data_IF_255947350377
#
_entry.id   IF_255947350377
#
_cell.length_a   1.000
_cell.length_b   1.000
_cell.length_c   1.000
_cell.angle_alpha   90.00
_cell.angle_beta   90.00
_cell.angle_gamma   90.00
#
_symmetry.space_group_name_H-M   'P 1'
#
loop_
_entity.id
_entity.type
_entity.pdbx_description
1 polymer ?
#
# COMPACT_ATOMS: atom_id res chain seq x y z
N UNK A 1 24.50 -25.82 12.40
CA UNK A 1 24.84 -26.46 10.68
C UNK A 1 24.06 -26.43 9.85
N UNK A 2 24.05 -25.27 9.23
CA UNK A 2 23.89 -24.59 7.64
C UNK A 2 23.61 -25.91 6.60
N UNK A 3 22.48 -25.85 6.23
CA UNK A 3 22.26 -26.46 4.87
C UNK A 3 21.59 -25.62 4.07
N UNK A 4 22.22 -24.92 3.18
CA UNK A 4 21.44 -24.00 2.11
C UNK A 4 21.13 -24.93 1.00
N UNK A 5 20.09 -24.82 0.07
CA UNK A 5 19.77 -25.20 -0.79
C UNK A 5 19.91 -24.47 -1.88
N UNK A 6 20.74 -24.34 -2.58
CA UNK A 6 21.40 -23.41 -4.30
C UNK A 6 20.30 -24.55 -5.17
N UNK A 7 19.18 -23.62 -5.94
CA UNK A 7 18.57 -24.18 -6.91
C UNK A 7 18.92 -23.01 -7.83
N UNK A 8 20.31 -23.75 -8.59
CA UNK A 8 20.86 -23.39 -9.79
C UNK A 8 19.90 -23.84 -11.34
N UNK A 9 18.75 -23.00 -11.31
CA UNK A 9 18.46 -23.34 -12.90
C UNK A 9 19.18 -23.08 -14.19
N UNK A 10 19.84 -24.29 -14.69
CA UNK A 10 20.89 -24.03 -15.97
C UNK A 10 19.90 -23.64 -17.00
N UNK A 11 19.63 -22.55 -17.70
CA UNK A 11 18.93 -22.34 -19.30
C UNK A 11 20.46 -22.20 -19.77
N UNK A 12 20.16 -23.98 -20.60
CA UNK A 12 20.93 -23.87 -22.04
C UNK A 12 20.25 -22.93 -22.93
N UNK A 13 21.01 -21.93 -23.68
CA UNK A 13 20.71 -20.96 -24.89
C UNK A 13 21.75 -21.73 -25.95
N UNK A 14 20.33 -22.45 -26.68
CA UNK A 14 20.61 -23.07 -28.10
C UNK A 14 21.21 -21.98 -29.27
N UNK A 15 22.30 -21.48 -29.60
CA UNK A 15 22.65 -20.73 -30.75
C UNK A 15 22.52 -21.76 -32.09
N UNK A 16 21.69 -21.66 -32.55
CA UNK A 16 21.86 -22.21 -34.07
C UNK A 16 22.42 -21.13 -35.48
N UNK A 17 23.73 -21.30 -35.33
CA UNK A 17 24.14 -20.99 -36.41
C UNK A 17 23.15 -21.41 -38.09
N UNK A 18 22.86 -20.28 -38.45
CA UNK A 18 22.45 -20.72 -40.16
C UNK A 18 23.64 -20.10 -41.05
N UNK A 19 24.55 -20.28 -41.42
CA UNK A 19 25.24 -19.85 -42.62
C UNK A 19 24.71 -19.23 -43.67
N UNK A 20 25.81 -18.47 -44.35
CA UNK A 20 25.63 -17.37 -45.32
C UNK A 20 25.40 -17.91 -46.62
N UNK A 21 25.04 -17.60 -47.71
CA UNK A 21 25.09 -17.92 -48.75
C UNK A 21 25.01 -16.67 -49.51
N UNK A 22 25.82 -15.57 -50.72
CA UNK A 22 26.26 -15.14 -51.27
C UNK A 22 25.24 -14.81 -52.31
N UNK A 23 25.20 -13.43 -52.42
CA UNK A 23 24.59 -13.09 -53.79
C UNK A 23 23.13 -12.12 -53.91
N UNK A 24 23.48 -11.13 -54.53
CA UNK A 24 22.65 -9.88 -55.40
C UNK A 24 22.17 -8.74 -54.48
N UNK A 25 22.92 -7.89 -55.51
CA UNK A 25 22.65 -6.36 -54.61
C UNK A 25 21.06 -5.88 -54.69
N UNK A 26 20.88 -5.60 -53.96
CA UNK A 26 19.06 -4.88 -53.78
C UNK A 26 19.63 -3.57 -53.28
N UNK A 27 18.79 -2.71 -54.08
CA UNK A 27 18.97 -1.29 -53.43
C UNK A 27 18.06 -1.25 -52.17
N UNK A 28 18.34 -0.26 -50.76
CA UNK A 28 18.35 0.09 -49.92
C UNK A 28 16.74 0.26 -50.23
N UNK A 29 15.84 -0.57 -49.59
CA UNK A 29 14.41 -0.15 -49.20
C UNK A 29 13.77 0.94 -48.21
N UNK A 30 13.39 1.77 -48.59
CA UNK A 30 13.34 3.21 -48.10
C UNK A 30 12.29 2.55 -47.16
N UNK A 31 12.73 2.96 -45.41
CA UNK A 31 12.24 2.33 -44.40
C UNK A 31 10.77 2.06 -44.28
N UNK A 32 10.37 0.74 -43.91
CA UNK A 32 9.16 0.42 -43.42
C UNK A 32 9.03 1.65 -42.40
N UNK A 33 7.85 2.48 -41.76
CA UNK A 33 7.64 3.26 -40.65
C UNK A 33 7.78 2.36 -39.52
N UNK A 34 8.27 2.90 -38.40
CA UNK A 34 8.31 2.15 -37.26
C UNK A 34 7.20 1.77 -36.54
N UNK A 35 6.79 0.37 -36.89
CA UNK A 35 5.89 -0.38 -35.90
C UNK A 35 4.86 0.56 -34.80
N UNK A 36 4.19 0.87 -34.86
CA UNK A 36 3.96 1.67 -33.53
C UNK A 36 3.97 0.84 -32.49
N UNK A 37 4.33 0.83 -31.37
CA UNK A 37 3.93 -0.19 -30.43
C UNK A 37 2.24 0.14 -30.19
N UNK A 38 1.83 -0.88 -29.67
CA UNK A 38 0.25 -0.73 -29.40
C UNK A 38 0.28 0.24 -27.78
N UNK A 39 -0.40 1.48 -27.43
CA UNK A 39 -0.82 1.66 -26.25
C UNK A 39 -1.58 0.92 -25.66
N UNK A 40 -0.96 0.70 -24.12
CA UNK A 40 -1.79 -0.42 -22.92
C UNK A 40 -1.81 0.85 -22.12
N UNK A 41 -2.84 0.80 -21.32
CA UNK A 41 -3.67 1.06 -20.21
C UNK A 41 -3.71 0.15 -19.30
N UNK A 42 -3.49 0.92 -17.44
CA UNK A 42 -3.60 0.39 -16.36
C UNK A 42 -4.48 1.61 -15.35
N UNK A 43 -5.87 1.04 -14.93
CA UNK A 43 -6.27 1.80 -13.77
C UNK A 43 -6.09 1.41 -12.61
N UNK A 44 -5.33 2.87 -11.78
CA UNK A 44 -4.87 1.97 -10.49
C UNK A 44 -5.58 3.41 -9.49
N UNK A 45 -5.33 3.47 -8.37
CA UNK A 45 -6.01 3.82 -6.94
C UNK A 45 -4.48 4.68 -6.83
N UNK A 46 -4.75 5.98 -6.80
CA UNK A 46 -3.51 6.75 -5.84
C UNK A 46 -3.30 6.69 -4.39
N UNK A 47 -2.78 5.89 -3.76
CA UNK A 47 -2.69 6.06 -2.75
C UNK A 47 -1.69 6.93 -1.49
N UNK A 48 -0.69 7.03 -2.10
CA UNK A 48 0.21 8.37 -1.39
C UNK A 48 0.78 8.78 -2.40
N UNK A 49 1.20 9.95 -2.18
CA UNK A 49 1.97 11.15 -3.16
C UNK A 49 3.45 11.36 -2.29
N UNK A 50 4.90 10.94 -2.66
CA UNK A 50 5.18 11.24 -1.80
C UNK A 50 5.89 12.99 -2.20
N UNK A 51 6.97 13.45 -1.06
CA UNK A 51 7.33 14.86 -1.01
C UNK A 51 8.03 15.29 -2.80
N UNK A 52 8.76 14.09 -3.44
CA UNK A 52 9.50 14.34 -4.42
C UNK A 52 8.31 14.44 -5.75
N UNK A 53 7.05 14.02 -5.27
CA UNK A 53 6.07 13.81 -6.44
C UNK A 53 6.07 12.74 -7.43
N UNK A 54 6.28 11.45 -6.60
CA UNK A 54 6.31 10.01 -6.44
C UNK A 54 5.19 9.36 -6.58
N UNK A 55 4.09 9.24 -7.22
CA UNK A 55 2.93 8.38 -6.68
C UNK A 55 3.54 6.77 -6.28
N UNK A 56 2.44 6.59 -5.88
CA UNK A 56 2.93 5.63 -4.91
C UNK A 56 0.77 4.42 -5.44
N UNK A 57 0.62 3.83 -6.46
CA UNK A 57 -0.12 3.04 -6.97
C UNK A 57 -0.76 2.03 -6.67
N UNK A 58 -1.77 1.61 -6.52
CA UNK A 58 -2.30 0.43 -6.40
C UNK A 58 -3.26 0.02 -7.58
N UNK A 59 -2.63 -1.50 -8.79
CA UNK A 59 -3.75 -1.67 -9.65
C UNK A 59 -5.14 -2.29 -9.01
N UNK A 60 -6.11 -1.55 -9.74
CA UNK A 60 -7.70 -1.49 -9.44
C UNK A 60 -7.93 -2.75 -9.64
N UNK A 61 -8.72 -3.85 -8.62
CA UNK A 61 -9.33 -5.01 -9.12
C UNK A 61 -8.46 -6.73 -9.17
N UNK A 62 -7.66 -6.37 -8.89
CA UNK A 62 -6.22 -7.07 -8.66
C UNK A 62 -6.07 -7.47 -7.13
N UNK A 63 -5.13 -8.62 -6.96
CA UNK A 63 -5.09 -8.77 -5.39
C UNK A 63 -3.21 -8.30 -5.13
N UNK A 64 -2.45 -8.15 -6.23
CA UNK A 64 -1.29 -7.62 -6.09
C UNK A 64 -1.45 -6.87 -7.27
N UNK A 65 -0.40 -5.55 -7.41
CA UNK A 65 -0.34 -4.80 -8.02
C UNK A 65 0.12 -3.16 -7.75
N UNK A 66 1.20 -3.15 -6.98
CA UNK A 66 2.17 -1.98 -6.66
C UNK A 66 2.76 -1.12 -7.98
N UNK A 67 2.40 0.10 -8.12
CA UNK A 67 3.35 0.26 -8.79
C UNK A 67 4.14 2.19 -8.19
N UNK A 68 5.04 2.20 -8.86
CA UNK A 68 5.41 3.81 -8.29
C UNK A 68 5.32 4.90 -9.86
N UNK A 69 5.35 5.84 -9.91
CA UNK A 69 5.09 6.17 -11.05
C UNK A 69 5.19 8.04 -10.33
N UNK A 70 6.69 8.84 -11.48
CA UNK A 70 6.83 10.41 -11.27
C UNK A 70 6.27 10.76 -11.76
N UNK A 71 5.14 11.98 -11.64
CA UNK A 71 4.55 13.55 -12.06
C UNK A 71 5.13 14.11 -12.86
N UNK A 72 6.69 13.73 -13.01
CA UNK A 72 7.58 15.15 -13.57
C UNK A 72 7.67 14.73 -15.19
N UNK A 73 7.11 15.70 -16.45
CA UNK A 73 7.26 15.61 -17.37
C UNK A 73 5.96 14.90 -17.71
N UNK A 74 4.93 14.39 -17.03
CA UNK A 74 3.96 14.19 -18.15
C UNK A 74 2.70 14.87 -18.36
N UNK A 75 2.06 14.31 -19.34
CA UNK A 75 0.95 15.24 -20.01
C UNK A 75 -0.35 14.40 -18.58
N UNK A 76 -1.31 15.33 -17.58
CA UNK A 76 -2.30 15.09 -16.54
C UNK A 76 -3.34 15.82 -17.25
N UNK A 77 -4.11 14.54 -17.33
CA UNK A 77 -5.57 15.62 -16.77
C UNK A 77 -6.08 14.86 -15.94
N UNK A 78 -7.52 16.00 -15.71
CA UNK A 78 -8.22 15.42 -14.05
C UNK A 78 -9.57 15.97 -14.61
N UNK A 79 -10.42 14.71 -14.98
CA UNK A 79 -11.89 14.95 -14.75
C UNK A 79 -12.27 15.34 -16.19
N UNK A 80 -10.99 15.09 -17.47
CA UNK A 80 -11.33 15.89 -18.68
C UNK A 80 -10.44 16.82 -18.66
N UNK A 81 -9.97 18.01 -17.63
CA UNK A 81 -9.65 19.07 -17.95
C UNK A 81 -7.87 18.87 -17.57
N UNK A 82 -7.01 19.67 -18.29
CA UNK A 82 -5.76 20.20 -18.20
C UNK A 82 -5.64 20.20 -16.88
N UNK A 83 -4.23 19.54 -15.91
CA UNK A 83 -4.03 19.78 -14.36
C UNK A 83 -3.07 19.69 -14.29
N UNK A 84 -2.60 20.68 -13.53
CA UNK A 84 -1.51 20.84 -13.30
C UNK A 84 -1.04 20.74 -11.43
N UNK A 85 -0.59 19.48 -11.10
CA UNK A 85 -0.02 19.43 -9.83
C UNK A 85 0.55 20.40 -8.83
N UNK A 86 1.77 21.10 -9.86
CA UNK A 86 2.63 22.02 -9.68
C UNK A 86 2.08 23.58 -9.09
N UNK A 87 0.69 23.71 -9.42
CA UNK A 87 0.59 24.99 -10.00
C UNK A 87 -0.03 24.63 -7.97
N UNK A 88 -0.03 25.94 -7.09
CA UNK A 88 -0.15 26.40 -6.12
C UNK A 88 -1.95 26.27 -5.86
N UNK A 89 -2.31 25.57 -5.15
CA UNK A 89 -3.48 25.65 -4.35
C UNK A 89 -4.21 24.39 -5.36
N UNK A 90 -3.74 23.86 -6.66
CA UNK A 90 -4.75 22.94 -7.37
C UNK A 90 -4.84 21.10 -6.33
N UNK A 91 -3.78 21.04 -5.92
CA UNK A 91 -4.21 19.56 -5.31
C UNK A 91 -5.32 19.97 -4.64
N UNK A 92 -4.93 21.59 -3.48
CA UNK A 92 -5.89 21.73 -2.01
C UNK A 92 -7.32 21.90 -2.34
N UNK A 93 -7.32 22.02 -3.52
CA UNK A 93 -9.07 22.04 -4.50
C UNK A 93 -9.63 20.34 -4.42
N UNK A 94 -9.09 19.35 -4.58
CA UNK A 94 -9.29 17.97 -4.19
C UNK A 94 -10.00 17.70 -3.75
N UNK A 95 -10.90 16.41 -3.36
CA UNK A 95 -11.41 16.04 -2.37
C UNK A 95 -10.06 15.31 -1.35
N UNK A 96 -10.17 15.62 0.12
CA UNK A 96 -8.62 15.57 0.95
C UNK A 96 -7.54 15.82 0.99
N UNK A 97 -7.97 17.13 -0.28
CA UNK A 97 -6.72 17.88 -0.38
C UNK A 97 -5.26 17.56 -1.44
N UNK A 98 -5.32 16.09 -1.79
CA UNK A 98 -4.02 16.05 -2.46
C UNK A 98 -5.00 14.88 -3.42
N UNK A 99 -3.96 14.57 -4.28
CA UNK A 99 -4.16 13.29 -5.33
C UNK A 99 -4.34 12.00 -4.60
N UNK A 100 -4.08 11.59 -3.67
CA UNK A 100 -4.25 10.12 -2.66
C UNK A 100 -5.77 10.34 -2.83
N UNK A 101 -6.38 8.66 -3.13
CA UNK A 101 -7.53 8.40 -3.19
C UNK A 101 -8.12 9.04 -4.65
N UNK A 102 -7.85 9.59 -5.69
CA UNK A 102 -8.05 9.44 -7.01
C UNK A 102 -8.17 8.37 -7.20
N UNK A 103 -8.43 7.80 -8.67
CA UNK A 103 -8.14 6.62 -10.01
C UNK A 103 -7.40 7.92 -10.75
N UNK A 104 -6.42 6.70 -11.23
CA UNK A 104 -5.59 7.36 -12.55
C UNK A 104 -5.76 6.14 -13.70
N UNK A 105 -5.86 6.58 -14.97
CA UNK A 105 -5.61 5.73 -15.97
C UNK A 105 -4.34 5.94 -16.47
N UNK A 106 -3.51 4.79 -16.07
CA UNK A 106 -1.52 5.03 -16.69
C UNK A 106 -1.74 4.81 -18.22
N UNK A 107 -1.56 5.25 -19.74
CA UNK A 107 -1.30 4.87 -20.90
C UNK A 107 0.61 5.08 -21.21
N UNK A 108 0.79 3.95 -21.80
CA UNK A 108 2.07 3.70 -21.67
C UNK A 108 2.19 3.10 -23.17
N UNK A 109 3.19 3.12 -23.93
CA UNK A 109 3.48 2.65 -25.15
C UNK A 109 4.94 1.37 -25.22
N UNK A 110 5.41 1.48 -23.93
CA UNK A 110 6.38 0.53 -23.72
C UNK A 110 5.54 -0.56 -22.91
N UNK A 111 6.71 -1.28 -21.97
CA UNK A 111 5.89 -2.71 -21.41
C UNK A 111 5.80 -1.79 -19.87
N UNK A 112 5.51 -2.93 -18.88
CA UNK A 112 5.75 -2.71 -17.18
C UNK A 112 7.10 -3.41 -17.36
N UNK A 113 7.88 -2.56 -16.22
CA UNK A 113 9.58 -2.84 -15.65
C UNK A 113 8.34 -3.63 -14.46
N UNK A 114 9.42 -5.23 -14.47
CA UNK A 114 9.46 -6.07 -13.14
C UNK A 114 10.09 -6.00 -12.15
N UNK A 115 10.13 -4.44 -11.65
CA UNK A 115 10.73 -4.45 -10.49
C UNK A 115 9.95 -5.01 -9.23
N UNK A 116 10.19 -4.59 -8.23
CA UNK A 116 9.14 -4.17 -7.25
C UNK A 116 9.44 -3.04 -6.19
N UNK A 117 8.95 -1.93 -5.69
CA UNK A 117 7.70 -1.86 -7.08
C UNK A 117 7.68 -1.69 -8.34
N UNK A 118 6.43 -2.22 -9.29
CA UNK A 118 6.58 -2.18 -11.18
C UNK A 118 6.68 -0.77 -11.26
N UNK A 119 7.47 -0.51 -12.73
CA UNK A 119 7.31 1.09 -13.10
C UNK A 119 6.66 0.79 -14.45
N UNK A 120 6.61 1.64 -15.41
CA UNK A 120 5.79 2.09 -16.45
C UNK A 120 6.99 2.77 -17.51
N UNK A 121 7.23 1.65 -18.40
CA UNK A 121 8.28 2.19 -19.50
C UNK A 121 7.36 3.29 -20.23
N UNK A 122 7.60 4.49 -20.45
CA UNK A 122 7.31 5.66 -22.10
C UNK A 122 6.04 5.74 -21.70
N UNK A 123 5.12 6.72 -20.45
CA UNK A 123 3.86 6.88 -20.07
C UNK A 123 3.63 7.68 -20.96
N UNK A 124 2.37 8.03 -21.64
CA UNK A 124 2.32 8.58 -22.63
C UNK A 124 1.22 9.84 -22.20
N UNK A 125 0.20 9.36 -21.61
CA UNK A 125 -1.04 10.40 -20.57
C UNK A 125 -1.18 9.91 -19.51
N UNK A 126 -1.82 10.50 -18.28
CA UNK A 126 -2.04 10.58 -17.15
C UNK A 126 -3.23 11.02 -17.31
N UNK A 127 -4.71 10.50 -16.95
CA UNK A 127 -6.21 10.57 -16.93
C UNK A 127 -6.79 10.48 -14.69
N UNK A 128 -6.36 11.55 -14.49
CA UNK A 128 -7.09 11.33 -12.98
C UNK A 128 -8.20 11.79 -13.25
N UNK A 129 -8.84 10.83 -12.03
CA UNK A 129 -10.69 10.99 -11.86
C UNK A 129 -11.35 11.07 -9.99
N UNK A 130 -12.00 11.86 -9.76
CA UNK A 130 -12.47 12.67 -9.14
C UNK A 130 -13.65 11.35 -8.46
N UNK A 131 -14.15 10.91 -9.80
CA UNK A 131 -15.97 9.95 -9.75
C UNK A 131 -15.61 8.98 -8.54
N UNK A 132 -14.71 7.81 -8.52
CA UNK A 132 -14.84 7.16 -7.80
C UNK A 132 -13.40 7.29 -6.43
N UNK A 133 -13.39 8.36 -5.71
CA UNK A 133 -12.32 9.18 -4.64
C UNK A 133 -12.70 8.14 -3.59
N UNK A 134 -11.41 7.83 -3.38
CA UNK A 134 -11.77 7.31 -1.80
C UNK A 134 -10.01 7.28 -1.45
N UNK A 135 -9.89 8.30 -0.64
CA UNK A 135 -8.76 8.10 0.22
C UNK A 135 -8.35 6.99 1.57
N UNK A 136 -8.97 5.84 1.65
CA UNK A 136 -9.05 5.09 2.84
C UNK A 136 -7.46 5.05 3.24
N UNK A 137 -7.05 4.49 2.01
CA UNK A 137 -5.56 4.20 2.19
C UNK A 137 -4.40 5.53 3.04
N UNK A 138 -4.66 6.52 2.53
CA UNK A 138 -4.32 7.55 3.23
C UNK A 138 -4.47 7.98 4.56
N UNK A 139 -5.67 7.16 4.91
CA UNK A 139 -6.14 7.38 6.32
C UNK A 139 -5.38 6.44 7.41
N UNK A 140 -5.32 5.55 6.50
CA UNK A 140 -4.76 4.36 7.37
C UNK A 140 -3.00 4.70 7.07
N UNK A 141 -2.23 5.44 6.35
CA UNK A 141 -0.87 6.09 6.47
C UNK A 141 -1.21 6.65 7.78
N UNK A 142 -1.90 7.50 8.10
CA UNK A 142 -1.97 8.64 9.00
C UNK A 142 -2.08 7.71 10.26
N UNK A 143 -2.86 7.06 10.44
CA UNK A 143 -2.97 6.50 11.42
C UNK A 143 -1.32 5.30 11.75
N UNK A 144 -1.03 5.03 10.50
CA UNK A 144 -0.08 4.35 11.25
C UNK A 144 1.25 4.87 11.68
N UNK A 145 1.07 5.92 11.26
CA UNK A 145 2.35 7.58 11.24
C UNK A 145 2.08 7.71 13.13
N UNK A 146 0.81 8.36 12.86
CA UNK A 146 0.51 8.48 14.53
C UNK A 146 0.91 7.90 15.37
N UNK A 147 0.41 6.40 15.10
CA UNK A 147 1.31 4.98 16.00
C UNK A 147 2.42 5.01 16.08
N UNK A 148 2.96 5.04 15.00
CA UNK A 148 4.62 5.18 14.72
C UNK A 148 5.63 6.06 15.93
N UNK A 149 5.13 7.54 16.01
CA UNK A 149 5.28 8.46 16.41
C UNK A 149 4.97 8.04 18.00
N UNK A 150 3.66 7.32 18.29
CA UNK A 150 3.48 6.92 19.39
C UNK A 150 4.22 5.91 20.43
N UNK A 151 5.25 6.39 21.54
CA UNK A 151 6.03 5.78 22.33
C UNK A 151 6.77 4.89 21.26
N UNK A 152 8.36 5.67 20.61
CA UNK A 152 9.16 5.16 19.88
C UNK A 152 10.05 4.04 20.21
N UNK A 153 10.19 4.14 21.84
CA UNK A 153 10.77 2.73 22.03
C UNK A 153 10.25 1.49 22.13
N UNK A 154 8.92 0.93 21.22
CA UNK A 154 8.66 0.25 20.56
C UNK A 154 9.11 -0.28 19.30
N UNK A 155 9.62 0.56 18.73
CA UNK A 155 10.15 0.79 16.89
C UNK A 155 11.24 1.34 16.86
N UNK A 156 12.13 1.48 17.51
CA UNK A 156 13.71 1.89 17.72
C UNK A 156 14.61 0.58 18.68
N UNK A 157 15.69 0.62 18.37
CA UNK A 157 15.98 0.40 16.64
C UNK A 157 15.18 -1.16 16.37
N UNK A 158 14.85 -0.80 15.10
CA UNK A 158 14.47 -2.06 14.26
C UNK A 158 14.99 -2.02 12.94
N UNK A 159 14.80 -3.37 12.58
CA UNK A 159 14.99 -3.66 10.89
C UNK A 159 14.74 -4.11 9.97
N UNK A 160 13.59 -5.02 10.60
CA UNK A 160 12.47 -5.71 10.35
C UNK A 160 10.94 -4.60 10.64
N UNK A 161 9.83 -5.03 9.39
CA UNK A 161 8.83 -4.01 10.00
C UNK A 161 7.47 -5.16 8.93
N UNK A 162 6.66 -5.24 9.85
CA UNK A 162 5.60 -5.87 9.06
C UNK A 162 3.82 -4.96 9.19
N UNK A 163 3.15 -5.28 8.21
CA UNK A 163 2.15 -4.81 8.42
C UNK A 163 0.66 -5.73 8.32
N UNK A 164 0.22 -6.06 9.07
CA UNK A 164 -1.19 -6.81 8.97
C UNK A 164 -2.78 -5.66 9.02
N UNK A 165 -2.76 -5.86 7.30
CA UNK A 165 -4.11 -5.09 6.70
C UNK A 165 -5.46 -5.86 6.55
N UNK A 166 -4.84 -7.64 6.98
CA UNK A 166 -6.09 -8.19 6.34
C UNK A 166 -7.50 -8.28 6.75
N UNK A 167 -7.51 -7.46 7.79
CA UNK A 167 -8.84 -7.23 8.56
C UNK A 167 -9.49 -6.11 7.89
N UNK A 168 -8.73 -5.66 7.30
CA UNK A 168 -9.29 -3.88 6.99
C UNK A 168 -9.72 -3.95 5.30
N UNK A 169 -11.12 -3.30 4.62
CA UNK A 169 -11.73 -3.40 3.38
C UNK A 169 -10.64 -3.13 2.45
N UNK A 170 -9.49 -2.57 2.48
CA UNK A 170 -8.69 -2.37 1.39
C UNK A 170 -9.06 -3.65 0.71
N UNK A 171 -8.34 -3.91 -0.84
CA UNK A 171 -7.94 -4.63 -1.94
C UNK A 171 -6.56 -5.22 -1.50
N UNK A 172 -6.09 -6.27 -2.17
CA UNK A 172 -4.80 -6.90 -2.13
C UNK A 172 -3.56 -5.87 -2.80
N UNK A 173 -4.13 -4.90 -3.23
CA UNK A 173 -3.46 -4.32 -4.04
C UNK A 173 -2.97 -2.78 -3.49
N UNK A 174 -3.94 -2.10 -2.73
CA UNK A 174 -3.92 -1.20 -1.72
C UNK A 174 -3.33 -1.58 -0.56
N UNK A 175 -3.68 -2.55 0.30
CA UNK A 175 -3.02 -3.37 1.25
C UNK A 175 -1.20 -3.04 1.36
N UNK A 176 -0.78 -3.53 0.17
CA UNK A 176 0.64 -3.74 -0.56
C UNK A 176 1.00 -2.36 -0.70
N UNK A 177 0.22 -1.56 -1.33
CA UNK A 177 0.72 -0.21 -1.70
C UNK A 177 0.82 0.65 -0.15
N UNK A 178 -0.14 0.48 0.52
CA UNK A 178 0.09 1.14 2.21
C UNK A 178 1.38 0.39 2.68
N UNK A 179 1.11 -0.95 2.82
CA UNK A 179 2.67 -1.36 3.27
C UNK A 179 3.98 -0.33 2.43
N UNK A 180 4.14 -0.20 1.14
CA UNK A 180 5.28 -0.12 0.78
C UNK A 180 4.84 1.32 1.04
N UNK A 181 4.58 2.19 0.85
CA UNK A 181 4.33 3.12 1.22
C UNK A 181 5.09 3.80 2.75
N UNK A 182 4.43 3.39 3.89
CA UNK A 182 4.97 3.28 5.07
C UNK A 182 5.95 2.90 5.17
N UNK A 183 6.78 1.58 4.57
CA UNK A 183 7.85 1.07 5.05
C UNK A 183 9.47 2.00 4.70
N UNK A 184 8.87 2.56 3.20
CA UNK A 184 9.70 3.76 2.38
C UNK A 184 9.39 4.65 3.49
N UNK A 185 8.43 5.17 3.89
CA UNK A 185 8.72 6.34 4.64
C UNK A 185 9.90 6.62 5.88
N UNK A 186 10.05 5.75 6.68
CA UNK A 186 10.90 4.93 7.43
C UNK A 186 11.71 4.53 6.64
N UNK A 187 12.34 4.40 6.01
CA UNK A 187 13.74 3.10 5.47
C UNK A 187 13.38 2.21 5.63
N UNK A 188 12.56 1.66 5.70
CA UNK A 188 12.04 0.18 6.30
C UNK A 188 12.00 -0.67 4.84
N UNK A 189 11.59 -2.12 4.43
CA UNK A 189 10.74 -2.60 3.25
C UNK A 189 9.91 -3.66 4.69
N UNK A 190 8.86 -2.83 4.70
CA UNK A 190 7.61 -3.56 4.74
C UNK A 190 7.04 -4.94 4.21
N UNK A 191 6.94 -5.94 5.24
CA UNK A 191 6.24 -7.27 4.82
C UNK A 191 4.69 -7.05 5.24
N UNK A 192 3.91 -7.69 3.94
CA UNK A 192 2.58 -7.57 4.37
C UNK A 192 2.07 -9.12 4.91
N UNK A 193 1.96 -9.13 6.39
CA UNK A 193 2.17 -10.34 7.23
C UNK A 193 0.98 -10.55 8.17
N UNK A 194 0.55 -11.13 8.74
CA UNK A 194 -0.60 -11.60 9.74
C UNK A 194 0.59 -12.29 11.18
N UNK A 195 0.48 -11.74 12.35
CA UNK A 195 0.98 -12.34 13.43
C UNK A 195 1.41 -13.66 13.33
N UNK A 196 0.24 -14.55 12.96
CA UNK A 196 0.21 -15.95 12.79
C UNK A 196 1.65 -16.83 11.47
N UNK A 197 1.88 -15.80 10.87
CA UNK A 197 2.93 -16.13 9.44
C UNK A 197 4.17 -15.39 10.07
N UNK A 198 4.55 -14.11 10.43
CA UNK A 198 5.33 -14.07 11.29
C UNK A 198 5.94 -15.27 12.20
N UNK A 199 4.84 -15.78 13.33
CA UNK A 199 5.56 -16.99 13.79
C UNK A 199 5.89 -18.02 13.04
N UNK A 200 4.93 -18.31 11.97
CA UNK A 200 5.03 -19.67 11.30
C UNK A 200 6.89 -19.32 10.86
N UNK A 201 6.82 -18.30 10.06
CA UNK A 201 8.04 -18.06 9.62
C UNK A 201 9.46 -17.94 10.26
N UNK A 202 9.08 -17.73 11.59
CA UNK A 202 10.40 -17.13 13.01
C UNK A 202 10.84 -15.95 13.07
N UNK A 203 10.18 -15.45 12.56
CA UNK A 203 10.04 -14.04 13.03
C UNK A 203 9.98 -13.58 14.25
N UNK A 204 8.64 -14.15 14.85
CA UNK A 204 8.16 -13.92 15.97
C UNK A 204 8.28 -15.57 16.76
N UNK A 205 9.39 -14.92 17.83
CA UNK A 205 9.54 -16.38 18.43
C UNK A 205 8.70 -16.57 19.68
N UNK A 206 8.48 -17.97 19.94
CA UNK A 206 7.77 -18.26 20.96
C UNK A 206 8.34 -18.77 22.42
N UNK A 207 8.15 -18.32 23.39
CA UNK A 207 8.84 -19.14 25.00
C UNK A 207 8.00 -19.97 25.61
N UNK A 208 7.37 -20.81 26.02
CA UNK A 208 6.90 -21.37 27.03
C UNK A 208 6.49 -20.43 28.41
N UNK A 209 5.37 -19.60 28.69
CA UNK A 209 5.80 -18.99 30.28
C UNK A 209 5.46 -20.26 31.29
N UNK A 210 5.69 -20.97 31.42
CA UNK A 210 5.51 -22.07 32.20
C UNK A 210 6.43 -22.70 32.32
N UNK A 211 8.12 -23.29 32.73
CA UNK A 211 8.50 -24.03 32.93
C UNK A 211 7.87 -26.08 33.37
N UNK A 212 6.96 -25.69 34.01
CA UNK A 212 6.30 -27.14 34.36
C UNK A 212 5.00 -26.84 34.34
N UNK A 213 4.24 -27.97 33.09
CA UNK A 213 2.98 -27.85 33.09
C UNK A 213 2.36 -29.21 32.68
N UNK A 214 1.22 -29.90 32.58
CA UNK A 214 0.99 -30.59 31.55
C UNK A 214 1.64 -30.78 29.94
N UNK A 215 1.38 -31.18 29.15
CA UNK A 215 2.33 -31.01 27.69
C UNK A 215 0.97 -30.60 26.53
N UNK A 216 -0.02 -30.25 27.65
CA UNK A 216 -1.24 -30.09 26.87
C UNK A 216 -1.91 -28.74 27.43
N UNK A 217 -1.56 -28.38 28.08
CA UNK A 217 -1.74 -26.40 29.18
C UNK A 217 -0.54 -26.09 28.32
N UNK A 218 0.67 -26.64 28.10
CA UNK A 218 1.89 -25.77 27.29
C UNK A 218 1.72 -25.45 25.40
N UNK A 219 0.47 -25.44 25.58
CA UNK A 219 0.47 -25.77 23.66
C UNK A 219 -0.88 -24.93 24.13
N UNK A 220 -1.51 -24.09 24.41
CA UNK A 220 -2.23 -22.81 24.46
C UNK A 220 -1.15 -21.92 24.45
N UNK A 221 -2.06 -21.07 23.06
CA UNK A 221 -1.50 -20.03 23.01
C UNK A 221 -0.98 -18.93 23.92
N UNK A 222 -2.19 -18.85 24.75
CA UNK A 222 -2.11 -17.87 26.22
C UNK A 222 -0.53 -17.87 27.23
N UNK A 223 -0.21 -19.28 27.14
CA UNK A 223 0.84 -20.10 27.67
C UNK A 223 2.41 -19.52 27.01
N UNK A 224 2.33 -19.34 26.18
CA UNK A 224 3.08 -18.18 25.38
C UNK A 224 3.69 -16.92 25.73
N UNK A 225 5.15 -16.59 26.02
CA UNK A 225 5.47 -15.18 25.36
C UNK A 225 5.84 -15.50 23.94
N UNK A 226 5.59 -14.18 23.71
CA UNK A 226 6.15 -13.71 22.10
C UNK A 226 7.14 -13.11 22.27
N UNK A 227 7.71 -12.64 20.86
CA UNK A 227 8.71 -11.31 21.34
C UNK A 227 9.14 -11.30 19.59
N UNK A 228 9.45 -10.52 19.17
CA UNK A 228 10.01 -9.82 17.57
C UNK A 228 11.28 -8.87 18.22
N UNK A 229 12.47 -9.66 18.08
CA UNK A 229 13.30 -8.61 18.73
C UNK A 229 13.82 -7.79 17.92
N UNK A 230 13.94 -8.06 16.64
CA UNK A 230 14.29 -7.21 15.17
C UNK A 230 13.34 -6.04 14.78
N UNK A 231 12.21 -6.69 15.37
CA UNK A 231 11.08 -6.25 14.37
C UNK A 231 10.14 -5.37 15.11
N UNK A 232 8.76 -5.18 14.33
CA UNK A 232 7.56 -4.63 15.47
C UNK A 232 6.58 -4.84 14.03
N UNK A 233 5.63 -5.34 14.73
CA UNK A 233 4.32 -5.10 13.60
C UNK A 233 3.40 -4.24 13.99
N UNK A 234 2.70 -3.78 13.31
CA UNK A 234 1.38 -2.89 13.00
C UNK A 234 0.19 -3.21 12.69
N UNK A 235 -0.75 -3.09 13.05
CA UNK A 235 -2.22 -3.70 12.75
C UNK A 235 -3.36 -2.67 12.16
N UNK A 236 -3.84 -3.08 11.73
CA UNK A 236 -5.33 -2.13 11.63
C UNK A 236 -6.20 -3.04 11.59
N UNK A 237 -7.32 -3.19 12.41
CA UNK A 237 -8.96 -4.17 12.40
C UNK A 237 -9.42 -3.70 12.35
N UNK A 238 -10.76 -3.56 10.99
CA UNK A 238 -12.04 -2.54 10.89
C UNK A 238 -12.17 -3.53 11.60
N UNK A 239 -13.78 -2.92 12.52
CA UNK A 239 -14.56 -4.01 13.32
C UNK A 239 -15.79 -3.42 12.65
N UNK A 240 -17.37 -4.95 12.59
CA UNK A 240 -17.97 -4.83 11.21
C UNK A 240 -19.44 -4.20 11.48
N UNK A 241 -19.24 -3.52 12.85
CA UNK A 241 -20.11 -2.54 13.13
C UNK A 241 -20.26 -0.97 12.30
N UNK A 242 -21.43 -0.71 11.49
CA UNK A 242 -21.12 0.18 10.80
C UNK A 242 -22.07 1.38 11.54
N UNK A 243 -21.20 2.74 11.64
CA UNK A 243 -21.23 3.68 12.09
C UNK A 243 -21.73 4.67 11.33
N UNK A 244 -23.01 4.88 12.00
CA UNK A 244 -23.65 6.16 11.12
C UNK A 244 -23.23 7.42 11.99
N UNK A 245 -22.39 8.16 11.36
CA UNK A 245 -22.57 9.62 11.86
C UNK A 245 -23.95 10.77 11.45
N UNK A 246 -24.57 10.86 12.62
CA UNK A 246 -25.90 11.80 12.20
C UNK A 246 -25.18 13.11 12.45
N UNK A 247 -24.49 13.96 11.92
CA UNK A 247 -23.96 15.30 12.59
C UNK A 247 -25.24 16.50 12.10
N UNK A 248 -25.55 16.76 13.70
CA UNK A 248 -26.60 18.04 13.79
C UNK A 248 -26.62 19.27 12.62
N UNK A 249 -27.22 19.32 11.61
CA UNK A 249 -27.08 20.64 10.51
C UNK A 249 -27.26 21.61 11.89
N UNK A 250 -26.86 22.68 11.34
CA UNK A 250 -25.93 23.80 12.34
C UNK A 250 -26.99 24.81 11.55
N UNK A 251 -27.80 24.59 10.80
CA UNK A 251 -28.94 25.60 9.94
C UNK A 251 -30.13 24.99 10.09
N UNK A 252 -31.34 26.03 10.90
CA UNK A 252 -32.41 25.40 10.88
C UNK A 252 -33.22 25.07 9.58
N UNK A 253 -33.33 23.37 9.61
CA UNK A 253 -34.27 23.17 8.75
C UNK A 253 -33.62 22.29 7.73
N UNK A 254 -32.43 22.05 7.57
CA UNK A 254 -31.47 20.77 6.83
C UNK A 254 -32.16 19.82 7.29
N UNK A 255 -31.80 18.96 6.50
CA UNK A 255 -32.24 17.33 6.94
C UNK A 255 -30.70 16.92 7.52
N UNK A 256 -30.49 15.68 8.52
CA UNK A 256 -29.55 15.63 9.02
C UNK A 256 -28.76 14.66 7.92
N UNK A 257 -27.39 14.81 7.27
CA UNK A 257 -26.47 14.17 6.82
C UNK A 257 -26.19 13.09 6.97
N UNK A 258 -26.48 11.60 6.76
CA UNK A 258 -26.06 10.23 7.29
C UNK A 258 -24.49 9.89 6.27
N UNK A 259 -23.69 10.28 7.47
CA UNK A 259 -21.85 10.22 6.55
C UNK A 259 -22.20 8.42 6.95
N UNK A 260 -21.29 8.04 5.80
CA UNK A 260 -20.55 6.49 5.75
C UNK A 260 -19.57 6.55 7.05
N UNK A 261 -18.88 5.63 8.12
CA UNK A 261 -18.53 5.51 9.07
C UNK A 261 -17.79 4.09 9.17
N UNK A 262 -16.66 4.49 9.68
CA UNK A 262 -15.82 3.11 9.81
C UNK A 262 -15.43 3.45 11.48
N UNK A 263 -15.35 2.10 11.86
CA UNK A 263 -14.41 1.52 13.31
C UNK A 263 -13.69 1.06 13.32
N UNK A 264 -12.07 1.22 13.90
CA UNK A 264 -10.88 0.31 13.92
C UNK A 264 -10.45 0.29 14.86
N UNK A 265 -9.45 -0.30 15.51
CA UNK A 265 -8.56 -0.32 16.19
C UNK A 265 -7.17 -0.70 15.23
N UNK A 266 -5.96 0.14 16.00
CA UNK A 266 -4.80 -0.20 15.12
C UNK A 266 -4.18 -0.10 16.52
N UNK A 267 -2.82 -1.21 16.01
CA UNK A 267 -2.02 -1.98 17.46
C UNK A 267 -0.18 -1.52 16.34
N UNK A 268 0.56 -0.80 17.34
CA UNK A 268 2.06 -1.52 16.81
C UNK A 268 2.31 -2.71 18.17
N UNK A 269 3.18 -4.03 17.94
CA UNK A 269 3.06 -4.85 18.85
C UNK A 269 4.97 -5.14 18.38
N UNK A 270 5.66 -5.61 19.74
CA UNK A 270 7.04 -6.18 19.62
C UNK A 270 7.10 -7.49 20.17
N UNK A 271 6.12 -7.36 21.72
CA UNK A 271 6.54 -8.41 22.71
C UNK A 271 4.95 -8.40 23.44
N UNK A 272 4.62 -9.74 23.96
CA UNK A 272 3.89 -9.93 24.62
C UNK A 272 2.97 -8.74 25.59
N UNK A 273 4.36 -7.87 25.82
CA UNK A 273 4.49 -7.05 27.41
C UNK A 273 4.58 -5.66 26.80
N UNK A 274 4.67 -5.38 25.16
CA UNK A 274 5.19 -4.63 24.84
C UNK A 274 4.22 -4.01 23.31
N UNK A 275 3.15 -3.57 23.44
CA UNK A 275 2.45 -2.95 22.19
C UNK A 275 1.91 -1.88 22.67
N UNK A 276 1.65 -0.99 22.24
CA UNK A 276 0.68 0.48 21.95
C UNK A 276 -0.26 0.26 21.08
N UNK A 277 -1.62 0.11 21.65
CA UNK A 277 -2.71 0.54 20.60
C UNK A 277 -3.76 1.74 21.02
N UNK A 278 -4.20 2.32 19.73
CA UNK A 278 -5.22 3.22 19.14
C UNK A 278 -6.54 2.46 19.32
N UNK A 279 -7.29 2.56 20.79
CA UNK A 279 -8.79 1.44 20.49
C UNK A 279 -10.06 2.10 20.26
N UNK A 280 -10.91 1.91 19.44
CA UNK A 280 -11.83 2.57 18.70
C UNK A 280 -11.89 3.59 18.21
N UNK A 281 -10.88 3.94 17.23
CA UNK A 281 -10.96 4.74 16.14
C UNK A 281 -12.26 4.63 15.17
N UNK A 282 -11.88 5.72 15.34
CA UNK A 282 -13.26 6.56 14.26
C UNK A 282 -13.39 7.49 13.35
N UNK A 283 -13.40 7.08 11.59
CA UNK A 283 -13.37 8.18 10.67
C UNK A 283 -14.59 8.22 10.24
N UNK A 284 -14.84 9.39 9.54
CA UNK A 284 -16.58 9.56 8.74
C UNK A 284 -16.28 10.23 7.26
N UNK A 285 -17.07 9.45 5.85
CA UNK A 285 -16.51 9.57 4.91
C UNK A 285 -17.42 10.49 4.45
N UNK A 286 -17.20 11.71 3.98
CA UNK A 286 -17.92 13.33 3.59
C UNK A 286 -18.55 12.59 2.04
N UNK A 287 -19.55 13.08 1.77
CA UNK A 287 -20.57 13.34 0.66
C UNK A 287 -19.55 13.85 -0.02
N UNK A 288 -18.61 12.81 -1.42
CA UNK A 288 -17.84 12.81 -2.13
C UNK A 288 -16.45 12.55 -2.04
N UNK A 289 -16.67 11.13 -1.18
CA UNK A 289 -15.80 10.03 -0.78
C UNK A 289 -14.58 10.28 -0.13
N UNK A 290 -14.38 11.45 0.28
CA UNK A 290 -13.24 11.62 1.16
C UNK A 290 -13.47 11.32 2.81
N UNK A 291 -12.52 10.63 3.07
CA UNK A 291 -12.40 10.19 4.55
C UNK A 291 -12.23 11.27 5.76
N UNK A 292 -12.94 11.55 6.83
CA UNK A 292 -12.26 13.04 7.45
C UNK A 292 -11.01 12.46 8.35
N UNK A 293 -10.42 13.46 9.00
CA UNK A 293 -9.56 12.89 10.24
C UNK A 293 -10.29 12.17 11.06
N UNK A 294 -9.57 11.12 11.74
CA UNK A 294 -9.96 10.29 12.74
C UNK A 294 -10.11 10.57 14.20
N UNK A 295 -10.44 10.06 15.15
CA UNK A 295 -10.33 10.07 16.44
C UNK A 295 -10.28 8.83 16.92
N UNK A 296 -9.27 8.76 17.72
CA UNK A 296 -9.13 7.80 18.80
C UNK A 296 -10.03 7.93 20.55
N UNK A 297 -10.78 6.74 20.91
CA UNK A 297 -11.39 6.68 21.90
C UNK A 297 -10.64 6.50 23.06
N UNK A 298 -9.61 5.87 23.12
CA UNK A 298 -8.64 5.57 24.23
C UNK A 298 -7.50 4.95 23.93
N UNK A 299 -6.61 5.34 24.23
CA UNK A 299 -4.80 4.60 23.86
C UNK A 299 -4.81 3.78 25.49
N UNK A 300 -4.11 2.23 24.89
CA UNK A 300 -3.58 1.80 25.52
C UNK A 300 -2.69 1.60 25.29
N UNK A 301 -1.20 1.01 26.69
CA UNK A 301 0.16 0.12 26.94
C UNK A 301 -0.15 -0.97 27.32
N UNK A 302 0.40 -1.97 26.45
CA UNK A 302 0.96 -3.37 26.83
C UNK A 302 2.00 -3.57 27.43
#
# INVERSE_FOLDING_TARGET
MKKWCLFLGVYACMCLLAACTSGGGETPAEGAPPEETPESTVVCRVISVTDSGTLILAEQGKDTGLYTLSLENQAITLDGGAFDPAEPGACQALPGGSLAGTTVEVTFDGGIQESWPMGFSNVTALEFSTQDFDNLGDLYLRVLEDLWNADSALNEPITELALDLSATRLTGSEREAVAYAFGAAHGLLAMEATFQELVAQGYISASPLLASGSDEEIREPEHYFYEWKDGCLFSITERDEPVAFSMPSQAPGRETTDYEGIRFDAQKWRTSLAAYIFYNCTAARAAGGAWSDYTVEAEMVA
#
